data_IF_488568705250
#
_entry.id   IF_488568705250
#
_cell.length_a   1.000
_cell.length_b   1.000
_cell.length_c   1.000
_cell.angle_alpha   90.00
_cell.angle_beta   90.00
_cell.angle_gamma   90.00
#
_symmetry.space_group_name_H-M   'P 1'
#
loop_
_entity.id
_entity.type
_entity.pdbx_description
1 polymer ?
#
# COMPACT_ATOMS: atom_id res chain seq x y z
N UNK A 1 -34.30 2.75 9.32
CA UNK A 1 -34.88 2.09 10.77
C UNK A 1 -33.69 2.14 11.72
N UNK A 2 -34.24 2.54 12.33
CA UNK A 2 -33.17 2.88 13.64
C UNK A 2 -32.88 1.40 14.21
N UNK A 3 -31.65 0.84 13.87
CA UNK A 3 -30.96 -0.17 14.89
C UNK A 3 -30.37 0.58 16.06
N UNK A 4 -31.35 -0.12 17.57
CA UNK A 4 -30.61 0.23 18.63
C UNK A 4 -29.42 0.06 19.12
N UNK A 5 -29.07 0.94 20.54
CA UNK A 5 -27.81 0.68 20.91
C UNK A 5 -28.14 -0.34 21.84
N UNK A 6 -27.05 -1.62 22.01
CA UNK A 6 -27.09 -2.65 22.98
C UNK A 6 -27.03 -3.94 22.32
N UNK A 7 -26.03 -4.46 21.64
CA UNK A 7 -25.92 -5.01 20.88
C UNK A 7 -24.22 -5.69 20.76
N UNK A 8 -23.18 -5.03 21.79
CA UNK A 8 -22.13 -5.45 20.85
C UNK A 8 -21.20 -6.66 20.45
N UNK A 9 -21.75 -6.91 19.79
CA UNK A 9 -21.76 -8.47 18.89
C UNK A 9 -19.81 -8.47 18.86
N UNK A 10 -19.45 -9.02 19.52
CA UNK A 10 -18.19 -9.53 20.18
C UNK A 10 -17.92 -10.42 19.40
N UNK A 11 -17.34 -9.83 18.11
CA UNK A 11 -16.69 -10.76 17.18
C UNK A 11 -15.16 -10.78 17.77
N UNK A 12 -14.99 -10.82 19.30
CA UNK A 12 -13.79 -10.58 19.07
C UNK A 12 -12.54 -11.85 18.74
N UNK A 13 -13.24 -13.16 17.93
CA UNK A 13 -12.75 -14.11 17.94
C UNK A 13 -12.55 -14.12 16.15
N UNK A 14 -13.27 -13.01 15.48
CA UNK A 14 -13.14 -12.93 14.09
C UNK A 14 -11.57 -12.67 13.77
N UNK A 15 -11.11 -13.71 12.74
CA UNK A 15 -9.89 -13.53 11.98
C UNK A 15 -9.88 -13.17 11.16
N UNK A 16 -10.48 -13.33 10.19
CA UNK A 16 -11.48 -12.61 8.63
C UNK A 16 -12.40 -12.53 8.00
N UNK A 17 -12.29 -11.10 8.01
CA UNK A 17 -13.48 -9.93 7.49
C UNK A 17 -13.81 -9.72 5.83
N UNK A 18 -14.41 -10.36 4.82
CA UNK A 18 -14.05 -10.13 3.40
C UNK A 18 -15.84 -9.46 3.06
N UNK A 19 -15.98 -8.33 2.70
CA UNK A 19 -16.97 -7.49 2.48
C UNK A 19 -16.67 -7.45 0.48
N UNK A 20 -17.74 -8.23 0.13
CA UNK A 20 -17.61 -9.28 -1.48
C UNK A 20 -18.96 -8.52 -2.04
N UNK A 21 -18.95 -7.66 -3.58
CA UNK A 21 -19.63 -7.11 -4.30
C UNK A 21 -21.14 -6.47 -3.38
N UNK A 22 -20.96 -6.08 -1.91
CA UNK A 22 -21.82 -5.34 -1.42
C UNK A 22 -21.91 -3.84 -2.05
N UNK A 23 -22.98 -3.63 -3.05
CA UNK A 23 -22.96 -2.67 -3.49
C UNK A 23 -23.44 -1.48 -2.94
N UNK A 24 -24.93 -1.72 -2.65
CA UNK A 24 -25.33 -0.70 -1.81
C UNK A 24 -24.67 0.18 -0.46
N UNK A 25 -23.48 -0.91 0.17
CA UNK A 25 -22.70 0.13 1.23
C UNK A 25 -22.12 0.88 0.74
N UNK A 26 -22.63 1.91 1.58
CA UNK A 26 -22.07 3.79 1.64
C UNK A 26 -20.43 3.78 2.40
N UNK A 27 -20.93 3.06 3.57
CA UNK A 27 -19.80 2.79 4.05
C UNK A 27 -19.35 1.87 5.02
N UNK A 28 -17.92 1.91 4.94
CA UNK A 28 -17.41 0.64 5.57
C UNK A 28 -17.53 0.63 7.48
N UNK A 29 -18.21 -0.10 8.09
CA UNK A 29 -18.40 -0.24 9.23
C UNK A 29 -16.79 -0.03 10.16
N UNK A 30 -17.35 0.42 11.23
CA UNK A 30 -16.03 0.47 12.39
C UNK A 30 -15.79 -0.79 12.67
N UNK A 31 -14.07 -1.75 11.86
CA UNK A 31 -13.64 -2.55 12.59
C UNK A 31 -12.21 -2.56 13.38
N UNK A 32 -11.76 -1.47 13.34
CA UNK A 32 -10.42 -1.22 14.00
C UNK A 32 -10.73 -1.59 15.64
N UNK A 33 -11.51 -1.99 16.38
CA UNK A 33 -11.23 -2.30 17.28
C UNK A 33 -11.45 -3.97 18.06
N UNK A 34 -11.28 -4.65 16.59
CA UNK A 34 -11.37 -6.28 16.31
C UNK A 34 -9.99 -6.41 16.67
N UNK A 35 -9.44 -7.46 17.80
CA UNK A 35 -8.48 -7.59 18.22
C UNK A 35 -7.86 -8.77 17.76
N UNK A 36 -8.19 -9.87 17.58
CA UNK A 36 -8.31 -10.78 16.08
C UNK A 36 -8.05 -10.26 14.69
N UNK A 37 -8.50 -10.09 14.08
CA UNK A 37 -8.56 -9.50 12.64
C UNK A 37 -7.33 -9.44 11.91
N UNK A 38 -6.88 -10.61 11.50
CA UNK A 38 -5.94 -10.83 10.48
C UNK A 38 -5.73 -10.34 8.94
N UNK A 39 -6.96 -10.53 8.35
CA UNK A 39 -7.17 -10.33 6.92
C UNK A 39 -8.51 -9.53 7.31
N UNK A 40 -8.57 -8.20 6.53
CA UNK A 40 -9.35 -7.41 5.96
C UNK A 40 -9.51 -7.76 4.20
N UNK A 41 -10.69 -8.00 3.58
CA UNK A 41 -10.91 -7.48 2.21
C UNK A 41 -12.16 -6.79 2.14
N UNK A 42 -12.32 -6.30 1.35
CA UNK A 42 -13.29 -5.02 1.33
C UNK A 42 -12.94 -4.95 -0.70
N UNK A 43 -13.38 -5.31 -1.19
CA UNK A 43 -13.72 -5.78 -2.82
C UNK A 43 -15.39 -5.65 -3.22
N UNK A 44 -15.43 -4.83 -4.57
CA UNK A 44 -17.02 -4.38 -5.27
C UNK A 44 -17.95 -3.21 -4.65
N UNK A 45 -17.37 -2.71 -3.35
CA UNK A 45 -18.00 -1.79 -2.38
C UNK A 45 -18.21 -0.46 -3.34
N UNK A 46 -18.54 -0.37 -4.20
CA UNK A 46 -18.54 0.18 -5.34
C UNK A 46 -19.31 1.79 -4.80
N UNK A 47 -20.26 1.99 -4.32
CA UNK A 47 -20.41 3.15 -3.45
C UNK A 47 -19.83 3.59 -1.96
N UNK A 48 -18.95 3.10 -1.50
CA UNK A 48 -17.66 3.96 -0.55
C UNK A 48 -17.08 4.93 -1.29
N UNK A 49 -17.15 5.64 -0.91
CA UNK A 49 -16.29 6.80 -1.22
C UNK A 49 -15.17 7.72 -0.56
N UNK A 50 -15.38 7.06 1.20
CA UNK A 50 -14.69 7.61 2.19
C UNK A 50 -14.31 6.12 3.26
N UNK A 51 -12.78 5.61 3.49
CA UNK A 51 -12.62 5.29 4.52
C UNK A 51 -12.41 6.29 5.59
N UNK A 52 -13.49 6.47 6.41
CA UNK A 52 -13.06 7.90 7.26
C UNK A 52 -12.39 7.40 8.59
N UNK A 53 -12.49 8.27 9.60
CA UNK A 53 -11.52 8.21 11.40
C UNK A 53 -12.97 6.82 12.07
N UNK A 54 -14.14 6.68 11.74
CA UNK A 54 -15.00 5.72 12.54
C UNK A 54 -14.80 4.36 11.45
N UNK A 55 -13.98 4.11 10.64
CA UNK A 55 -13.30 2.91 10.55
C UNK A 55 -11.99 2.12 11.25
N UNK A 56 -11.46 3.16 12.23
CA UNK A 56 -10.78 2.76 13.32
C UNK A 56 -11.27 2.63 14.81
N UNK A 57 -12.05 3.31 14.93
CA UNK A 57 -13.27 4.00 16.15
C UNK A 57 -14.28 3.65 16.33
N UNK A 58 -15.15 3.43 17.12
CA UNK A 58 -16.52 3.96 17.34
C UNK A 58 -16.69 5.08 17.79
N UNK A 59 -17.88 6.18 17.07
CA UNK A 59 -18.10 7.42 17.14
C UNK A 59 -18.19 8.29 18.69
N UNK A 60 -18.54 7.12 19.36
CA UNK A 60 -18.35 7.85 20.85
C UNK A 60 -17.14 7.28 21.26
N UNK A 61 -15.67 6.82 20.64
CA UNK A 61 -14.74 6.70 21.36
C UNK A 61 -13.14 7.84 20.41
N UNK A 62 -14.17 8.38 19.71
CA UNK A 62 -13.01 9.78 19.20
C UNK A 62 -13.53 10.63 20.10
N UNK A 63 -13.96 10.48 20.96
CA UNK A 63 -13.74 11.80 22.25
C UNK A 63 -12.49 11.48 23.57
N UNK A 64 -12.51 9.98 23.44
CA UNK A 64 -11.41 9.26 23.81
C UNK A 64 -10.02 8.91 23.50
N UNK A 65 -9.40 9.33 22.30
CA UNK A 65 -8.37 9.57 21.42
C UNK A 65 -7.25 10.08 22.15
N UNK A 66 -6.50 8.73 22.52
CA UNK A 66 -5.22 9.72 23.42
C UNK A 66 -5.30 8.07 24.57
N UNK A 67 -6.75 8.15 25.02
CA UNK A 67 -6.85 7.19 26.31
C UNK A 67 -6.57 6.08 26.30
N UNK A 68 -6.62 4.78 24.92
CA UNK A 68 -6.44 3.68 25.00
C UNK A 68 -4.98 3.49 24.14
N UNK A 69 -4.45 2.57 25.54
CA UNK A 69 -3.03 2.08 24.61
C UNK A 69 -2.71 1.47 23.82
N UNK A 70 -4.16 0.66 23.22
CA UNK A 70 -3.94 -0.26 22.39
C UNK A 70 -4.09 0.42 20.86
N UNK A 71 -3.18 0.05 19.60
CA UNK A 71 -3.54 0.44 18.56
C UNK A 71 -4.86 0.35 17.69
N UNK A 72 -5.69 0.46 16.95
CA UNK A 72 -6.66 0.34 16.26
C UNK A 72 -5.74 -0.94 15.61
N UNK A 73 -6.62 -2.41 14.92
CA UNK A 73 -6.11 -3.55 13.90
C UNK A 73 -4.99 -3.69 14.53
N UNK A 74 -5.31 -4.41 15.76
CA UNK A 74 -3.21 -4.81 16.31
C UNK A 74 -3.05 -5.97 15.80
N UNK A 75 -3.73 -6.93 15.43
CA UNK A 75 -3.68 -8.02 14.72
C UNK A 75 -3.46 -8.31 12.78
N UNK A 76 -3.85 -6.94 11.84
CA UNK A 76 -4.38 -7.13 10.91
C UNK A 76 -3.17 -7.04 10.35
N UNK A 77 -2.78 -8.36 9.05
CA UNK A 77 -1.61 -8.71 8.66
C UNK A 77 -1.95 -8.09 7.32
N UNK A 78 -2.89 -8.40 7.26
CA UNK A 78 -3.49 -8.44 5.35
C UNK A 78 -4.77 -7.30 5.16
N UNK A 79 -4.23 -6.30 4.18
CA UNK A 79 -5.42 -5.44 3.72
C UNK A 79 -5.34 -5.33 2.51
N UNK A 80 -6.80 -5.27 1.75
CA UNK A 80 -7.19 -5.53 0.16
C UNK A 80 -8.09 -4.64 0.34
N UNK A 81 -7.62 -3.68 -0.76
CA UNK A 81 -8.74 -2.75 -1.02
C UNK A 81 -8.91 -3.32 -2.55
N UNK A 82 -10.27 -3.64 -3.19
CA UNK A 82 -10.27 -4.27 -4.73
C UNK A 82 -11.48 -3.70 -5.36
N UNK A 83 -11.47 -3.04 -6.24
CA UNK A 83 -12.94 -2.60 -7.19
C UNK A 83 -13.78 -1.72 -6.44
N UNK A 84 -13.21 -0.55 -6.04
CA UNK A 84 -14.01 -0.07 -5.02
C UNK A 84 -14.05 1.63 -5.91
N UNK A 85 -14.63 1.28 -6.90
CA UNK A 85 -14.33 2.57 -8.18
C UNK A 85 -14.58 3.80 -7.55
N UNK A 86 -15.85 4.30 -6.27
CA UNK A 86 -15.87 5.36 -6.08
C UNK A 86 -15.32 5.42 -4.72
N UNK A 87 -13.72 4.46 -4.26
CA UNK A 87 -13.29 5.02 -2.99
C UNK A 87 -12.24 6.50 -3.92
N UNK A 88 -12.56 7.34 -2.75
CA UNK A 88 -11.64 8.71 -2.95
C UNK A 88 -10.57 9.10 -2.34
N UNK A 89 -11.15 8.66 -1.04
CA UNK A 89 -10.47 9.01 0.14
C UNK A 89 -10.17 8.00 1.51
N UNK A 90 -9.02 7.79 1.86
CA UNK A 90 -8.63 7.24 2.57
C UNK A 90 -7.88 7.57 3.87
N UNK A 91 -8.07 7.94 4.79
CA UNK A 91 -8.12 9.41 5.86
C UNK A 91 -7.60 8.62 7.31
N UNK A 92 -6.59 9.23 7.64
CA UNK A 92 -6.18 8.92 8.97
C UNK A 92 -6.59 9.19 10.28
N UNK A 93 -6.37 9.21 11.73
CA UNK A 93 -6.74 9.72 12.61
C UNK A 93 -6.00 10.53 12.83
N UNK A 94 -6.28 11.95 13.56
CA UNK A 94 -5.78 12.96 14.05
C UNK A 94 -6.49 13.65 15.46
N UNK A 95 -5.53 13.83 16.38
CA UNK A 95 -5.77 14.28 18.05
C UNK A 95 -6.18 15.72 17.43
N UNK A 96 -6.94 16.41 18.28
CA UNK A 96 -7.36 17.99 18.33
C UNK A 96 -5.89 18.61 18.13
N UNK A 97 -5.10 18.44 18.62
CA UNK A 97 -3.43 18.96 18.56
C UNK A 97 -2.64 19.06 17.13
N UNK A 98 -3.49 17.86 16.12
CA UNK A 98 -2.89 17.83 15.43
C UNK A 98 -1.74 16.65 14.91
N UNK A 99 -1.55 16.25 16.54
CA UNK A 99 -0.39 15.03 16.67
C UNK A 99 -1.54 13.71 16.43
N UNK A 100 -0.27 12.81 16.01
CA UNK A 100 -1.13 11.28 15.12
C UNK A 100 -0.58 10.53 16.75
N UNK A 101 -1.96 9.63 16.78
CA UNK A 101 -2.31 8.96 18.03
C UNK A 101 -1.50 7.67 18.00
N UNK A 102 -1.47 6.67 17.68
CA UNK A 102 -0.95 5.49 17.44
C UNK A 102 -0.79 5.25 15.69
N UNK A 103 -0.19 4.31 15.61
CA UNK A 103 -0.26 3.21 13.82
C UNK A 103 -1.23 2.67 14.28
N UNK A 104 -2.13 2.74 13.43
CA UNK A 104 -3.39 2.17 13.19
C UNK A 104 -2.98 0.37 12.85
N UNK A 105 -1.93 0.27 12.06
CA UNK A 105 -1.10 -1.14 11.59
C UNK A 105 -0.27 -1.51 11.83
N UNK A 106 0.42 -1.94 12.85
CA UNK A 106 1.41 -2.09 13.51
C UNK A 106 1.61 -3.26 12.88
N UNK A 107 1.01 -4.43 12.44
CA UNK A 107 1.01 -5.55 11.78
C UNK A 107 1.28 -5.76 10.35
N UNK A 108 0.89 -4.88 9.96
CA UNK A 108 0.20 -5.05 8.76
C UNK A 108 1.52 -5.46 7.50
N UNK A 109 1.71 -6.58 6.87
CA UNK A 109 2.36 -7.44 5.97
C UNK A 109 1.95 -7.13 4.70
N UNK A 110 0.72 -6.82 4.57
CA UNK A 110 0.36 -6.93 3.24
C UNK A 110 -0.69 -5.82 2.66
N UNK A 111 -0.56 -4.87 1.92
CA UNK A 111 -1.41 -3.79 1.39
C UNK A 111 -1.67 -4.33 -0.23
N UNK A 112 -2.76 -4.10 -0.61
CA UNK A 112 -3.31 -4.52 -1.59
C UNK A 112 -4.20 -3.34 -2.46
N UNK A 113 -4.25 -2.92 -3.40
CA UNK A 113 -4.97 -1.42 -3.85
C UNK A 113 -5.40 -1.89 -5.45
N UNK A 114 -6.24 -3.29 -5.63
CA UNK A 114 -6.91 -2.53 -6.92
C UNK A 114 -7.87 -2.29 -7.56
N UNK A 115 -7.96 -1.80 -8.56
CA UNK A 115 -9.21 -0.92 -9.16
C UNK A 115 -9.50 0.13 -8.64
N UNK A 116 -8.72 0.95 -8.11
CA UNK A 116 -9.45 2.02 -7.07
C UNK A 116 -8.72 3.41 -7.89
N UNK A 117 -9.63 3.48 -9.14
CA UNK A 117 -9.26 4.67 -9.75
C UNK A 117 -9.14 6.04 -9.62
N UNK A 118 -10.34 6.26 -8.33
CA UNK A 118 -10.41 7.33 -7.84
C UNK A 118 -9.60 7.37 -6.81
N UNK A 119 -8.99 6.76 -6.24
CA UNK A 119 -8.58 7.03 -5.16
C UNK A 119 -7.35 7.61 -4.53
N UNK A 120 -7.01 9.08 -4.62
CA UNK A 120 -6.62 9.96 -4.23
C UNK A 120 -5.71 10.53 -2.79
N UNK A 121 -6.19 9.61 -1.99
CA UNK A 121 -5.82 10.22 -0.11
C UNK A 121 -5.54 8.67 0.05
N UNK A 122 -4.50 8.35 1.09
CA UNK A 122 -4.25 7.80 1.44
C UNK A 122 -3.43 8.45 3.12
N UNK A 123 -3.48 7.31 4.24
CA UNK A 123 -3.54 8.27 5.61
C UNK A 123 -2.14 7.90 5.56
N UNK A 124 -1.39 9.42 6.19
CA UNK A 124 -0.17 9.53 6.58
C UNK A 124 0.22 9.17 7.70
N UNK A 125 0.10 7.38 7.55
CA UNK A 125 1.09 6.58 8.62
C UNK A 125 1.53 5.79 8.17
N UNK A 126 3.14 5.47 9.00
CA UNK A 126 4.03 4.40 8.88
C UNK A 126 3.40 3.21 8.29
N UNK A 127 4.09 2.78 8.03
CA UNK A 127 3.87 1.02 7.39
C UNK A 127 4.85 0.25 7.71
N UNK A 128 5.06 0.07 9.37
CA UNK A 128 6.74 -0.34 9.74
C UNK A 128 7.08 -1.88 9.78
N UNK A 129 5.60 -2.97 9.30
CA UNK A 129 5.62 -4.30 9.10
C UNK A 129 5.31 -4.60 7.43
N UNK A 130 5.63 -3.67 6.47
CA UNK A 130 4.68 -3.93 5.65
C UNK A 130 5.72 -4.55 4.44
N UNK A 131 5.80 -5.82 4.23
CA UNK A 131 6.61 -6.54 3.26
C UNK A 131 6.16 -6.73 1.99
N UNK A 132 4.96 -6.65 1.44
CA UNK A 132 4.11 -6.55 0.16
C UNK A 132 2.86 -5.27 0.10
N UNK A 133 3.43 -4.81 -1.06
CA UNK A 133 3.07 -3.73 -1.62
C UNK A 133 2.21 -3.98 -3.50
N UNK A 134 1.09 -4.10 -3.37
CA UNK A 134 0.61 -3.96 -4.55
C UNK A 134 -0.31 -3.12 -5.01
N UNK A 135 -0.12 -2.15 -5.95
CA UNK A 135 -0.79 -0.63 -6.99
C UNK A 135 -0.68 -1.44 -7.64
N UNK A 136 -2.64 -1.25 -8.14
CA UNK A 136 -3.01 -2.30 -10.02
C UNK A 136 -4.04 -1.35 -9.90
N UNK A 137 -3.85 -1.00 -11.47
CA UNK A 137 -5.43 0.26 -11.75
C UNK A 137 -5.39 1.12 -10.92
N UNK A 138 -4.89 2.25 -10.44
CA UNK A 138 -4.91 3.34 -9.46
C UNK A 138 -4.69 4.34 -10.31
N UNK A 139 -5.37 5.75 -10.72
CA UNK A 139 -4.92 6.53 -11.65
C UNK A 139 -3.83 7.67 -11.22
N UNK A 140 -4.06 7.89 -9.77
CA UNK A 140 -2.57 8.52 -8.62
C UNK A 140 -1.77 7.39 -8.01
N UNK A 141 -1.87 6.36 -8.54
CA UNK A 141 -1.21 5.09 -7.79
C UNK A 141 0.58 5.53 -7.24
N UNK A 142 1.58 6.48 -8.63
CA UNK A 142 2.43 7.11 -8.11
C UNK A 142 2.11 7.86 -6.95
N UNK A 143 1.55 8.91 -6.63
CA UNK A 143 1.16 9.90 -5.66
C UNK A 143 1.00 9.15 -4.29
N UNK A 144 0.16 7.73 -4.10
CA UNK A 144 -0.46 7.40 -3.25
C UNK A 144 1.52 6.43 -2.81
N UNK A 145 1.97 6.09 -3.80
CA UNK A 145 3.45 5.40 -3.41
C UNK A 145 4.37 6.07 -2.64
N UNK A 146 4.66 7.42 -3.31
CA UNK A 146 5.21 8.61 -2.65
C UNK A 146 4.80 9.12 -1.41
N UNK A 147 3.22 9.09 -0.69
CA UNK A 147 2.92 8.80 0.49
C UNK A 147 3.41 7.71 1.37
N UNK A 148 3.07 7.03 0.61
CA UNK A 148 3.49 5.64 1.84
C UNK A 148 4.81 5.77 1.85
N UNK A 149 5.96 6.24 0.98
CA UNK A 149 7.12 5.74 1.07
C UNK A 149 7.55 7.32 2.14
N UNK A 150 7.20 8.30 2.10
CA UNK A 150 7.38 9.61 2.74
C UNK A 150 7.81 9.05 3.96
N UNK A 151 6.83 8.13 4.97
CA UNK A 151 6.87 7.83 6.01
C UNK A 151 7.93 6.67 6.24
N UNK A 152 8.17 5.80 7.87
CA UNK A 152 9.22 5.02 7.53
C UNK A 152 8.91 3.59 7.00
N UNK A 153 9.18 3.08 6.22
CA UNK A 153 9.13 2.19 5.09
C UNK A 153 10.41 1.32 5.03
N UNK A 154 10.57 0.12 5.91
CA UNK A 154 12.24 -0.23 6.01
C UNK A 154 12.07 -1.75 5.82
N UNK A 155 10.52 -2.49 5.29
CA UNK A 155 10.26 -3.42 5.48
C UNK A 155 9.58 -4.40 4.24
N UNK A 156 9.96 -3.86 3.71
CA UNK A 156 9.51 -3.99 2.08
C UNK A 156 10.15 -4.98 1.11
N UNK A 157 9.75 -6.17 1.03
CA UNK A 157 10.34 -6.89 -0.24
C UNK A 157 9.71 -7.28 -1.21
N UNK A 158 8.35 -6.76 -1.33
CA UNK A 158 7.99 -7.28 -2.90
C UNK A 158 6.92 -5.81 -3.01
N UNK A 159 7.34 -5.25 -4.37
CA UNK A 159 6.33 -4.34 -4.71
C UNK A 159 6.35 -4.61 -6.17
N UNK A 160 4.96 -4.45 -6.39
CA UNK A 160 4.31 -4.67 -7.68
C UNK A 160 2.87 -3.94 -8.15
N UNK A 161 3.40 -2.77 -9.25
CA UNK A 161 3.00 -1.52 -9.80
C UNK A 161 2.38 -2.14 -10.97
N UNK A 162 0.98 -1.86 -11.29
CA UNK A 162 0.45 -2.38 -12.22
C UNK A 162 -0.56 -1.35 -13.15
N UNK A 163 -0.40 -0.79 -14.02
CA UNK A 163 -1.67 -0.02 -14.60
C UNK A 163 -1.32 1.39 -14.03
N UNK A 164 -0.34 1.62 -13.36
CA UNK A 164 -0.30 3.22 -12.71
C UNK A 164 0.41 4.64 -13.48
N UNK A 165 -1.27 5.10 -14.12
CA UNK A 165 -0.96 6.03 -15.08
C UNK A 165 -0.15 7.45 -14.56
N UNK A 166 0.08 7.52 -13.77
CA UNK A 166 0.98 8.83 -12.94
C UNK A 166 2.29 8.51 -12.39
N UNK A 167 2.79 7.60 -12.49
CA UNK A 167 4.45 6.80 -12.02
C UNK A 167 5.05 7.26 -13.26
N UNK A 168 5.91 8.33 -12.72
CA UNK A 168 7.02 8.97 -13.56
C UNK A 168 8.20 8.69 -13.57
N UNK A 169 8.39 7.76 -12.31
CA UNK A 169 10.10 7.27 -11.10
C UNK A 169 9.35 6.51 -10.51
N UNK A 170 10.37 5.51 -9.81
CA UNK A 170 9.91 4.85 -8.34
C UNK A 170 10.84 6.10 -7.51
N UNK A 171 10.41 6.35 -6.08
CA UNK A 171 10.64 7.04 -5.24
C UNK A 171 12.34 6.29 -4.67
N UNK A 172 12.94 7.17 -4.85
CA UNK A 172 14.97 6.87 -4.33
C UNK A 172 13.91 6.10 -3.18
N UNK A 173 14.17 7.38 -2.01
CA UNK A 173 13.87 7.11 -0.81
C UNK A 173 13.44 5.55 -0.05
N UNK A 174 12.11 4.78 -1.01
CA UNK A 174 11.70 3.47 -1.30
C UNK A 174 13.02 2.56 -1.67
N UNK A 175 13.76 2.32 -2.48
CA UNK A 175 14.11 1.70 -2.77
C UNK A 175 16.03 1.65 -1.62
N UNK A 176 16.23 3.41 -1.13
CA UNK A 176 16.82 3.41 0.14
C UNK A 176 16.82 2.27 1.17
N UNK A 177 15.94 2.62 1.69
CA UNK A 177 15.19 1.83 2.97
C UNK A 177 14.51 0.58 2.91
N UNK A 178 14.66 0.25 1.58
CA UNK A 178 14.36 -1.15 1.46
C UNK A 178 15.16 -2.00 0.97
N UNK A 179 16.29 -1.97 2.27
CA UNK A 179 17.66 -2.91 1.51
C UNK A 179 17.26 -4.56 1.39
N UNK A 180 15.97 -4.77 1.97
CA UNK A 180 15.06 -6.53 1.65
C UNK A 180 14.26 -6.55 0.47
N UNK A 181 14.30 -5.63 -0.35
CA UNK A 181 13.88 -5.65 -1.69
C UNK A 181 14.24 -6.91 -2.58
N UNK A 182 13.37 -8.14 -2.35
CA UNK A 182 13.71 -9.08 -3.43
C UNK A 182 13.02 -9.01 -4.72
N UNK A 183 11.83 -8.59 -4.87
CA UNK A 183 10.93 -8.53 -5.81
C UNK A 183 10.12 -7.53 -6.94
N UNK A 184 10.34 -7.00 -7.27
CA UNK A 184 9.99 -5.61 -8.28
C UNK A 184 9.56 -6.07 -9.34
N UNK A 185 8.29 -5.82 -9.83
CA UNK A 185 7.34 -6.20 -10.38
C UNK A 185 6.73 -4.48 -11.10
N UNK A 186 6.76 -4.42 -12.37
CA UNK A 186 5.83 -2.86 -13.26
C UNK A 186 5.61 -3.44 -14.52
N UNK A 187 4.43 -3.27 -14.68
CA UNK A 187 4.05 -3.10 -15.53
C UNK A 187 2.76 -1.87 -16.04
N UNK A 188 2.56 -2.30 -17.31
CA UNK A 188 1.80 -0.77 -18.05
C UNK A 188 1.52 0.29 -17.33
N UNK A 189 2.72 0.89 -16.92
CA UNK A 189 2.49 2.48 -16.64
C UNK A 189 3.74 3.00 -17.30
N UNK A 190 2.62 3.98 -18.03
CA UNK A 190 2.63 4.45 -19.46
C UNK A 190 3.30 5.63 -19.60
N UNK A 191 3.70 6.50 -18.23
CA UNK A 191 4.35 7.57 -17.30
C UNK A 191 5.94 7.61 -17.21
N UNK A 192 6.33 5.70 -17.13
CA UNK A 192 7.25 5.82 -16.77
C UNK A 192 8.40 5.95 -17.28
N UNK A 193 9.37 6.80 -17.53
CA UNK A 193 10.42 7.15 -18.04
C UNK A 193 11.96 6.70 -18.55
N UNK A 194 12.08 6.65 -17.05
CA UNK A 194 13.27 6.01 -16.61
C UNK A 194 12.96 5.38 -15.11
N UNK A 195 14.15 4.38 -14.92
CA UNK A 195 14.50 3.73 -13.91
C UNK A 195 15.98 3.31 -13.83
N UNK A 196 15.99 3.92 -12.47
CA UNK A 196 17.93 3.49 -11.82
C UNK A 196 17.69 2.73 -10.68
N UNK A 197 18.35 1.30 -10.88
CA UNK A 197 18.43 0.71 -9.50
C UNK A 197 20.16 0.83 -9.84
N UNK A 198 20.09 1.07 -7.98
CA UNK A 198 21.51 1.47 -7.68
C UNK A 198 22.23 0.41 -6.77
N UNK A 199 23.38 0.20 -6.70
CA UNK A 199 24.06 -0.85 -6.31
C UNK A 199 23.42 -1.60 -5.02
N UNK A 200 23.37 -1.34 -3.91
CA UNK A 200 22.51 -1.70 -3.17
C UNK A 200 21.21 -2.26 -2.93
N UNK A 201 20.59 -2.00 -4.21
CA UNK A 201 19.37 -2.30 -4.42
C UNK A 201 19.32 -4.04 -5.05
N UNK A 202 20.73 -4.22 -5.41
CA UNK A 202 20.64 -5.12 -6.37
C UNK A 202 21.56 -6.54 -5.05
N UNK A 203 21.54 -5.99 -4.03
CA UNK A 203 22.12 -6.90 -3.14
C UNK A 203 21.32 -7.63 -2.26
N UNK A 204 19.99 -7.43 -2.96
CA UNK A 204 18.44 -7.90 -2.34
C UNK A 204 17.55 -8.36 -3.81
N UNK A 205 17.77 -7.42 -4.35
CA UNK A 205 16.45 -8.19 -5.98
C UNK A 205 17.13 -9.03 -5.97
N UNK A 206 16.05 -9.95 -6.01
CA UNK A 206 16.17 -11.22 -7.49
C UNK A 206 15.47 -11.76 -8.60
N UNK A 207 14.75 -10.48 -8.43
CA UNK A 207 13.61 -10.91 -9.47
C UNK A 207 12.79 -9.29 -10.08
N UNK A 208 13.24 -8.71 -11.31
CA UNK A 208 12.62 -7.63 -11.50
C UNK A 208 12.36 -8.06 -13.04
N UNK A 209 10.88 -7.31 -13.11
CA UNK A 209 9.79 -7.88 -14.32
C UNK A 209 9.52 -6.54 -14.57
N UNK A 210 9.78 -6.03 -15.73
CA UNK A 210 9.39 -4.61 -16.54
C UNK A 210 8.77 -5.00 -17.85
N UNK A 211 7.14 -4.53 -17.59
CA UNK A 211 6.43 -4.74 -19.15
C UNK A 211 5.38 -3.62 -19.59
N UNK A 212 5.40 -3.39 -21.04
CA UNK A 212 4.58 -2.57 -21.88
C UNK A 212 4.71 -1.02 -20.83
N UNK A 213 5.56 -0.32 -20.52
CA UNK A 213 6.54 0.76 -20.07
C UNK A 213 6.56 1.52 -21.38
N UNK A 214 5.49 1.67 -22.20
CA UNK A 214 5.35 1.98 -23.47
C UNK A 214 7.03 3.58 -23.48
N UNK A 215 6.74 4.58 -22.44
CA UNK A 215 7.34 5.61 -22.55
C UNK A 215 9.13 5.25 -21.95
N UNK A 216 9.29 4.36 -21.36
CA UNK A 216 10.16 4.12 -20.73
C UNK A 216 11.50 3.90 -21.21
N UNK A 217 12.46 5.26 -21.88
CA UNK A 217 13.27 5.79 -22.31
C UNK A 217 15.20 4.86 -22.04
N UNK A 218 14.86 4.83 -20.63
CA UNK A 218 16.39 4.74 -19.82
C UNK A 218 16.08 3.43 -18.43
N UNK A 219 16.36 2.21 -18.59
CA UNK A 219 16.77 1.42 -17.78
C UNK A 219 18.23 1.39 -17.14
N UNK A 220 18.92 1.83 -16.23
CA UNK A 220 20.04 1.92 -15.71
C UNK A 220 20.33 0.68 -14.42
N UNK A 221 20.98 0.11 -14.16
CA UNK A 221 21.41 -1.12 -13.47
C UNK A 221 22.88 -0.88 -13.53
N UNK A 222 23.16 -0.50 -12.02
CA UNK A 222 24.38 -0.04 -11.55
C UNK A 222 25.15 -0.79 -11.03
N UNK A 223 25.95 -1.86 -11.53
CA UNK A 223 26.61 -3.09 -11.41
C UNK A 223 28.30 -2.31 -11.02
N UNK A 224 28.81 -2.49 -10.05
CA UNK A 224 30.15 -1.81 -10.13
C UNK A 224 31.25 -0.39 -10.05
N UNK A 225 31.81 -0.70 -9.29
CA UNK A 225 33.23 0.42 -9.16
C UNK A 225 34.56 -0.31 -8.97
N UNK A 226 35.59 0.25 -9.24
CA UNK A 226 36.63 -0.43 -9.53
C UNK A 226 37.57 -1.60 -7.94
N UNK A 227 37.06 -1.04 -7.00
CA UNK A 227 36.95 -2.60 -5.98
C UNK A 227 36.40 -3.00 -5.24
N UNK A 228 36.31 -4.27 -5.43
CA UNK A 228 35.69 -5.16 -4.42
C UNK A 228 34.52 -5.72 -4.80
N UNK A 229 34.37 -7.28 -4.59
CA UNK A 229 33.26 -8.05 -4.91
C UNK A 229 31.88 -8.00 -4.00
N UNK A 230 31.31 -7.39 -5.60
CA UNK A 230 29.37 -7.03 -5.21
C UNK A 230 29.02 -8.10 -5.95
N UNK A 231 28.41 -9.37 -4.73
CA UNK A 231 27.67 -10.39 -5.69
C UNK A 231 26.35 -9.83 -5.40
N UNK A 232 26.03 -9.68 -6.94
CA UNK A 232 24.02 -9.59 -7.40
C UNK A 232 23.69 -10.48 -6.87
N UNK A 233 22.55 -10.10 -6.34
CA UNK A 233 21.58 -11.46 -6.02
C UNK A 233 20.81 -11.57 -7.19
N UNK A 234 20.54 -10.40 -8.31
CA UNK A 234 19.57 -10.60 -9.01
C UNK A 234 19.76 -12.18 -9.72
N UNK A 235 18.62 -12.96 -10.35
CA UNK A 235 18.55 -13.80 -10.63
C UNK A 235 17.78 -14.29 -12.09
N UNK A 236 16.61 -13.06 -12.16
CA UNK A 236 15.43 -13.18 -13.09
C UNK A 236 15.56 -11.28 -13.46
N UNK A 237 15.62 -11.03 -14.64
CA UNK A 237 15.34 -9.59 -15.28
C UNK A 237 14.54 -9.89 -16.66
N UNK A 238 13.17 -9.94 -16.25
CA UNK A 238 12.73 -9.67 -17.69
C UNK A 238 12.27 -8.16 -18.27
N UNK A 239 12.31 -7.76 -19.19
CA UNK A 239 11.95 -6.43 -19.72
C UNK A 239 11.14 -6.55 -21.09
N UNK A 240 10.48 -6.04 -21.26
CA UNK A 240 8.96 -6.63 -22.13
C UNK A 240 8.34 -5.52 -22.53
N UNK A 241 8.46 -5.24 -24.23
CA UNK A 241 7.24 -4.84 -24.92
C UNK A 241 7.35 -3.37 -24.54
N UNK A 242 8.32 -2.67 -24.02
CA UNK A 242 9.12 -1.47 -23.59
C UNK A 242 9.16 -0.74 -25.17
N UNK A 243 8.54 0.37 -25.62
CA UNK A 243 8.69 0.53 -26.89
C UNK A 243 9.58 1.41 -26.88
N UNK A 244 9.78 2.15 -26.33
CA UNK A 244 10.76 3.42 -26.04
C UNK A 244 12.12 3.06 -25.64
N UNK A 245 12.52 2.11 -25.31
CA UNK A 245 13.67 1.55 -24.30
C UNK A 245 14.70 1.78 -25.32
N UNK A 246 15.74 2.82 -25.23
CA UNK A 246 16.84 2.84 -26.12
C UNK A 246 18.36 2.56 -25.28
N UNK A 247 17.67 2.25 -24.12
CA UNK A 247 19.38 2.57 -23.15
C UNK A 247 18.95 1.69 -21.70
N UNK A 248 20.13 0.76 -22.07
CA UNK A 248 19.93 -0.25 -20.80
C UNK A 248 21.32 -0.84 -20.55
#
# INVERSE_FOLDING_TARGET
MNATVGEVNRLDKLVELKLIDCERCVEVPTLGHLPMLKILKLKGLRNVRLIGPWFYYPPSGINELGRSDRPPFPSLERFILKDMTNLAYWIDIFTNNGSKVVNPFPRLEFLKIRNCPNMSIIPDHDFPSLKKLEIDGVETGGQLLDKICSNNLSSLTDLSLEDVSDLTYLPERLLYDNRHLTYLRIIACPSLTHLELLRHNLQSLEQIYISSCNKLKSLRILIGGDDDVSVSSLRELTVASCQELTYF
#
